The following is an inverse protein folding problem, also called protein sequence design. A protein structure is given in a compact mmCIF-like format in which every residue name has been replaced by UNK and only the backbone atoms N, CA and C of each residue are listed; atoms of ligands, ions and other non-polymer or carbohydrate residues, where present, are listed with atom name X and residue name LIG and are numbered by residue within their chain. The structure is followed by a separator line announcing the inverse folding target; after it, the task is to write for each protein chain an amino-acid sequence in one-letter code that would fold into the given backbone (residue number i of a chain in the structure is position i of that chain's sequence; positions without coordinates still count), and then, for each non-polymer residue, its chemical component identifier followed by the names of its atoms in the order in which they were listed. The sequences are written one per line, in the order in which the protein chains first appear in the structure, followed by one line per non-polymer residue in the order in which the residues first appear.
data_IF_865228202749
#
_entry.id   IF_865228202749
#
_cell.length_a   1.000
_cell.length_b   1.000
_cell.length_c   1.000
_cell.angle_alpha   90.00
_cell.angle_beta   90.00
_cell.angle_gamma   90.00
#
_symmetry.space_group_name_H-M   'P 1'
#
loop_
_entity.id
_entity.type
_entity.pdbx_description
1 polymer ?
#
# COMPACT_ATOMS: atom_id res chain seq x y z
N UNK A 1 -21.31 -53.76 57.74
CA UNK A 1 -21.98 -53.18 58.92
C UNK A 1 -22.35 -51.71 59.16
N UNK A 2 -23.83 -51.54 58.61
CA UNK A 2 -24.79 -50.91 59.96
C UNK A 2 -24.47 -49.35 60.01
N UNK A 3 -25.28 -48.70 59.62
CA UNK A 3 -26.32 -48.38 60.02
C UNK A 3 -27.08 -46.91 59.52
N UNK A 4 -27.77 -46.69 59.01
CA UNK A 4 -29.20 -46.19 58.82
C UNK A 4 -29.67 -44.92 59.52
N UNK A 5 -30.43 -44.14 58.26
CA UNK A 5 -32.19 -43.67 58.36
C UNK A 5 -31.92 -42.83 59.52
N UNK A 6 -32.38 -41.15 59.16
CA UNK A 6 -33.49 -40.53 59.43
C UNK A 6 -34.33 -39.76 58.51
N UNK A 7 -35.70 -39.76 58.21
CA UNK A 7 -36.57 -39.23 57.88
C UNK A 7 -36.54 -37.79 58.57
N UNK A 8 -36.93 -36.47 57.92
CA UNK A 8 -37.76 -35.64 58.26
C UNK A 8 -38.17 -34.64 57.28
N UNK A 9 -39.45 -34.49 56.82
CA UNK A 9 -40.41 -33.79 55.96
C UNK A 9 -40.58 -32.78 56.73
N UNK A 10 -40.69 -31.63 56.40
CA UNK A 10 -41.59 -30.18 57.13
C UNK A 10 -41.53 -29.28 55.86
N UNK A 11 -43.32 -29.31 55.69
CA UNK A 11 -43.66 -28.72 54.71
C UNK A 11 -44.18 -26.96 54.99
N UNK A 12 -44.07 -26.42 53.68
CA UNK A 12 -45.36 -25.51 53.23
C UNK A 12 -44.30 -23.84 53.58
N UNK A 13 -44.24 -23.09 52.40
CA UNK A 13 -45.00 -22.07 52.51
C UNK A 13 -44.46 -21.46 50.72
N UNK A 14 -45.46 -21.53 50.09
CA UNK A 14 -45.87 -20.56 48.95
C UNK A 14 -45.49 -19.24 48.64
N UNK A 15 -44.60 -18.51 48.22
CA UNK A 15 -44.81 -17.00 47.97
C UNK A 15 -44.37 -16.62 46.58
N UNK A 16 -45.49 -16.55 46.26
CA UNK A 16 -45.71 -15.65 45.11
C UNK A 16 -45.15 -14.37 44.83
N UNK A 17 -43.36 -14.58 44.45
CA UNK A 17 -42.85 -13.14 43.95
C UNK A 17 -42.74 -13.03 42.50
N UNK A 18 -43.05 -11.91 42.18
CA UNK A 18 -43.33 -11.18 40.71
C UNK A 18 -41.43 -11.60 40.07
N UNK A 19 -42.06 -12.06 38.57
CA UNK A 19 -41.13 -11.70 37.82
C UNK A 19 -41.07 -10.40 37.77
N UNK A 20 -39.55 -9.94 38.34
CA UNK A 20 -38.83 -8.94 37.28
C UNK A 20 -37.62 -9.63 36.59
N UNK A 21 -37.88 -9.37 35.10
CA UNK A 21 -36.73 -10.27 33.94
C UNK A 21 -35.79 -8.94 34.20
N UNK A 22 -34.61 -8.82 35.04
CA UNK A 22 -33.59 -8.30 34.66
C UNK A 22 -33.08 -9.11 33.54
N UNK A 23 -33.09 -8.65 31.99
CA UNK A 23 -32.40 -8.35 30.53
C UNK A 23 -30.50 -8.15 31.45
N UNK A 24 -29.77 -9.36 31.98
CA UNK A 24 -28.57 -9.77 31.89
C UNK A 24 -27.78 -8.81 30.59
N UNK A 25 -27.03 -7.96 30.53
CA UNK A 25 -26.30 -7.11 29.67
C UNK A 25 -25.71 -8.26 28.72
N UNK A 26 -26.49 -8.64 27.71
CA UNK A 26 -25.18 -8.98 26.46
C UNK A 26 -23.98 -8.75 26.12
N UNK A 27 -23.10 -9.33 26.70
CA UNK A 27 -21.62 -8.54 26.30
C UNK A 27 -21.58 -9.29 24.76
N UNK A 28 -21.91 -8.91 24.01
CA UNK A 28 -21.75 -8.79 22.55
C UNK A 28 -20.18 -8.92 22.48
N UNK A 29 -19.44 -9.84 22.24
CA UNK A 29 -18.44 -10.37 22.36
C UNK A 29 -18.04 -9.43 20.79
N UNK A 30 -16.68 -8.49 20.73
CA UNK A 30 -16.93 -7.69 19.64
C UNK A 30 -16.22 -8.49 18.20
N UNK A 31 -17.05 -8.67 17.50
CA UNK A 31 -17.29 -9.11 15.86
C UNK A 31 -15.68 -8.94 15.85
N UNK A 32 -14.81 -9.33 15.54
CA UNK A 32 -13.51 -9.05 14.52
C UNK A 32 -13.99 -9.54 13.81
N UNK A 33 -13.43 -8.33 12.76
CA UNK A 33 -13.76 -8.05 11.40
C UNK A 33 -12.29 -8.61 10.85
N UNK A 34 -12.15 -9.37 9.77
CA UNK A 34 -11.03 -9.71 9.28
C UNK A 34 -10.82 -9.08 8.09
N UNK A 35 -9.21 -8.30 7.67
CA UNK A 35 -9.13 -7.68 6.49
C UNK A 35 -9.47 -8.77 5.33
N UNK A 36 -10.28 -7.76 4.18
CA UNK A 36 -10.59 -9.08 3.22
C UNK A 36 -9.65 -9.54 2.22
N UNK A 37 -8.49 -9.17 1.81
CA UNK A 37 -7.45 -9.04 1.60
C UNK A 37 -6.28 -10.03 2.65
N UNK A 38 -4.81 -10.99 1.84
CA UNK A 38 -4.36 -11.94 2.16
C UNK A 38 -3.23 -10.74 1.56
N UNK A 39 -1.98 -10.18 2.74
CA UNK A 39 -0.56 -10.02 2.11
C UNK A 39 -0.69 -8.77 1.54
N UNK A 40 0.15 -7.38 0.85
CA UNK A 40 -0.18 -6.72 -0.07
C UNK A 40 -1.71 -6.92 -0.88
N UNK A 41 -2.20 -5.50 -1.08
CA UNK A 41 -3.43 -5.94 -1.95
C UNK A 41 -3.05 -5.55 -3.12
N UNK A 42 -3.04 -6.34 -4.55
CA UNK A 42 -3.04 -6.11 -5.56
C UNK A 42 -4.44 -6.22 -6.08
N UNK A 43 -5.27 -5.40 -7.19
CA UNK A 43 -6.38 -5.32 -7.73
C UNK A 43 -6.63 -6.02 -9.31
N UNK A 44 -7.10 -7.12 -9.33
CA UNK A 44 -7.08 -8.07 -10.73
C UNK A 44 -8.91 -7.13 -11.34
N UNK A 45 -8.62 -6.74 -12.69
CA UNK A 45 -7.81 -6.42 -13.85
C UNK A 45 -6.70 -5.28 -13.20
N UNK A 46 -5.73 -4.69 -13.62
CA UNK A 46 -4.82 -3.74 -13.10
C UNK A 46 -5.61 -2.59 -13.47
N UNK A 47 -5.16 -1.64 -12.62
CA UNK A 47 -6.05 -0.24 -12.45
C UNK A 47 -5.15 0.75 -13.33
N UNK A 48 -4.09 0.42 -13.47
CA UNK A 48 -3.05 1.12 -14.44
C UNK A 48 -2.07 0.14 -15.26
N UNK A 49 -2.00 0.45 -16.59
CA UNK A 49 -1.59 -0.84 -17.60
C UNK A 49 -0.88 0.04 -18.34
N UNK A 50 0.42 -0.98 -18.69
CA UNK A 50 1.03 -0.33 -19.90
C UNK A 50 0.17 0.51 -21.11
N UNK A 51 -0.60 0.48 -21.42
CA UNK A 51 -1.86 1.17 -22.13
C UNK A 51 -1.90 2.70 -21.83
N UNK A 52 -2.06 2.98 -20.07
CA UNK A 52 -2.76 4.12 -19.74
C UNK A 52 -1.28 5.26 -20.24
N UNK A 53 -1.96 6.46 -20.05
CA UNK A 53 -0.86 7.83 -20.33
C UNK A 53 -0.02 7.62 -19.75
N UNK A 54 1.33 8.37 -20.18
CA UNK A 54 2.45 8.65 -19.22
C UNK A 54 2.82 9.97 -19.19
N UNK A 55 3.45 10.45 -18.58
CA UNK A 55 4.08 11.96 -18.30
C UNK A 55 5.13 11.78 -18.85
N UNK A 56 5.58 10.57 -18.81
CA UNK A 56 7.53 10.71 -19.25
C UNK A 56 7.71 11.51 -20.73
N UNK A 57 8.44 12.49 -20.66
CA UNK A 57 8.77 13.11 -21.81
C UNK A 57 10.03 12.71 -22.07
N UNK A 58 11.15 12.76 -21.70
CA UNK A 58 12.61 12.43 -22.01
C UNK A 58 13.42 12.31 -20.83
N UNK A 59 13.94 11.37 -21.68
CA UNK A 59 15.88 11.35 -20.61
C UNK A 59 16.94 11.28 -21.16
N UNK A 60 17.74 12.42 -20.44
CA UNK A 60 19.02 12.55 -20.46
C UNK A 60 19.86 11.95 -20.21
N UNK A 61 21.52 11.39 -20.62
CA UNK A 61 22.68 10.92 -19.90
C UNK A 61 23.39 11.57 -19.50
N UNK A 62 23.59 11.89 -18.21
CA UNK A 62 24.37 12.89 -17.26
C UNK A 62 25.69 12.32 -17.30
N UNK A 63 26.06 11.09 -17.80
CA UNK A 63 27.42 10.73 -17.82
C UNK A 63 27.65 9.72 -16.44
N UNK A 64 28.54 9.35 -15.67
CA UNK A 64 28.88 8.37 -14.83
C UNK A 64 29.18 9.71 -13.64
N UNK A 65 28.78 9.21 -12.07
CA UNK A 65 29.34 9.54 -10.71
C UNK A 65 28.93 8.85 -9.64
N UNK A 66 29.59 9.11 -8.68
CA UNK A 66 29.66 8.19 -7.39
C UNK A 66 28.12 9.06 -6.71
N UNK A 67 27.27 7.83 -6.29
CA UNK A 67 26.33 7.74 -5.80
C UNK A 67 26.29 6.52 -4.56
N UNK A 68 25.29 7.37 -3.55
CA UNK A 68 25.25 6.28 -2.86
C UNK A 68 23.89 5.54 -2.46
N UNK A 69 23.50 4.11 -2.52
CA UNK A 69 22.12 3.51 -2.73
C UNK A 69 22.24 2.56 -1.89
N UNK A 70 20.80 2.45 -1.69
CA UNK A 70 20.58 0.97 -1.02
C UNK A 70 20.71 -0.35 -1.58
N UNK A 71 21.21 -1.43 -1.24
CA UNK A 71 20.93 -2.40 -2.40
C UNK A 71 20.52 -3.47 -1.17
N UNK A 72 18.88 -3.87 -1.56
CA UNK A 72 18.84 -5.12 -0.40
C UNK A 72 19.21 -6.43 -0.99
N UNK A 73 20.19 -6.76 -1.63
CA UNK A 73 20.91 -8.24 -2.22
C UNK A 73 21.88 -8.18 -0.51
N UNK A 74 22.69 -7.14 -0.42
CA UNK A 74 23.54 -6.75 0.59
C UNK A 74 23.03 -6.78 2.04
N UNK A 75 21.69 -5.83 1.65
CA UNK A 75 20.95 -4.71 3.08
C UNK A 75 21.59 -4.50 3.35
N UNK A 76 22.64 -3.10 2.50
CA UNK A 76 23.31 -2.15 2.81
C UNK A 76 23.34 -1.32 1.81
N UNK A 77 24.09 0.17 2.89
CA UNK A 77 24.55 1.47 1.88
C UNK A 77 25.67 1.29 0.74
N UNK A 78 25.63 1.04 -0.03
CA UNK A 78 26.52 1.02 -1.05
C UNK A 78 27.12 2.23 -1.82
N UNK A 79 28.22 2.28 -1.97
CA UNK A 79 28.72 3.92 -2.81
C UNK A 79 29.72 3.13 -4.53
N UNK A 80 28.80 3.20 -5.53
CA UNK A 80 29.08 3.02 -6.70
C UNK A 80 29.20 4.04 -7.64
N UNK A 81 30.06 3.74 -8.78
CA UNK A 81 29.86 5.22 -9.95
C UNK A 81 28.42 4.58 -11.44
N UNK A 82 27.55 5.05 -10.47
CA UNK A 82 26.34 4.91 -11.11
C UNK A 82 26.31 5.72 -12.65
N UNK A 83 25.77 4.77 -13.66
CA UNK A 83 24.90 5.72 -14.53
C UNK A 83 24.11 6.46 -14.66
N UNK A 84 23.91 8.28 -15.11
CA UNK A 84 23.19 8.82 -14.69
C UNK A 84 22.34 9.37 -15.51
N UNK A 85 21.13 9.40 -15.00
CA UNK A 85 19.91 9.89 -16.47
C UNK A 85 19.22 10.78 -15.80
N UNK A 86 18.87 11.87 -16.14
CA UNK A 86 17.73 12.95 -15.82
C UNK A 86 16.62 12.36 -16.79
N UNK A 87 15.70 12.16 -15.96
CA UNK A 87 14.30 12.03 -16.23
C UNK A 87 13.12 13.23 -16.21
N UNK A 88 12.87 13.80 -17.25
CA UNK A 88 11.59 14.57 -17.34
C UNK A 88 9.82 14.50 -17.64
N UNK A 89 9.15 14.82 -16.81
CA UNK A 89 7.49 14.33 -17.00
C UNK A 89 6.86 15.85 -17.57
N UNK A 90 5.39 16.15 -18.36
CA UNK A 90 5.20 16.59 -18.50
C UNK A 90 4.72 17.77 -17.94
N UNK A 91 4.33 17.28 -16.46
CA UNK A 91 3.85 18.44 -15.16
C UNK A 91 4.79 18.83 -14.81
N UNK A 92 5.88 19.34 -15.16
CA UNK A 92 7.00 19.60 -14.88
C UNK A 92 8.14 18.83 -13.40
N UNK A 93 7.75 17.68 -13.49
CA UNK A 93 8.47 17.10 -12.26
C UNK A 93 9.46 16.53 -13.05
N UNK A 94 10.94 16.03 -12.42
CA UNK A 94 12.35 15.70 -12.56
C UNK A 94 12.64 14.81 -11.55
N UNK A 95 13.52 13.53 -11.89
CA UNK A 95 14.24 12.31 -10.68
C UNK A 95 15.16 12.51 -12.03
N UNK A 96 16.22 11.83 -10.76
CA UNK A 96 17.78 11.27 -11.51
C UNK A 96 17.53 9.68 -11.01
N UNK A 97 17.54 9.31 -12.52
CA UNK A 97 17.94 7.93 -12.32
C UNK A 97 19.17 7.16 -11.91
N UNK A 98 19.58 6.34 -10.95
CA UNK A 98 21.03 6.00 -10.96
C UNK A 98 20.71 4.20 -10.90
N UNK A 99 21.95 3.83 -12.37
CA UNK A 99 21.55 2.38 -12.66
C UNK A 99 23.02 2.03 -12.06
N UNK A 100 22.98 1.28 -11.24
CA UNK A 100 24.12 0.58 -10.95
C UNK A 100 25.26 0.00 -12.06
N UNK A 101 26.71 0.24 -11.76
CA UNK A 101 27.39 -0.27 -13.16
C UNK A 101 27.66 -1.71 -12.94
N UNK A 102 26.95 -2.49 -12.22
CA UNK A 102 27.01 -3.79 -12.86
C UNK A 102 26.17 -3.98 -13.86
N UNK A 103 25.26 -3.05 -14.50
CA UNK A 103 25.13 -3.21 -16.01
C UNK A 103 25.79 -3.43 -17.50
N UNK A 104 26.46 -3.24 -16.67
CA UNK A 104 28.68 -2.70 -17.62
C UNK A 104 28.26 -1.52 -19.20
N UNK A 105 26.82 -1.18 -19.27
CA UNK A 105 27.52 -0.17 -20.33
C UNK A 105 26.61 1.26 -20.48
N UNK A 106 26.61 2.10 -20.89
CA UNK A 106 25.45 3.29 -20.13
C UNK A 106 24.47 2.94 -21.76
N UNK A 107 24.46 2.36 -22.66
CA UNK A 107 23.29 1.45 -23.42
C UNK A 107 22.41 0.87 -22.53
N UNK A 108 22.45 -0.09 -21.89
CA UNK A 108 22.01 -1.11 -21.47
C UNK A 108 21.66 -0.49 -20.30
N UNK A 109 22.39 0.99 -19.78
CA UNK A 109 21.61 1.20 -18.48
C UNK A 109 20.46 2.22 -18.58
N UNK A 110 20.94 2.89 -19.99
CA UNK A 110 19.72 3.75 -20.51
C UNK A 110 18.38 3.18 -20.80
N UNK A 111 18.39 1.75 -21.93
CA UNK A 111 17.28 0.68 -21.75
C UNK A 111 15.91 0.94 -19.99
N UNK A 112 17.38 0.49 -19.46
CA UNK A 112 16.55 -0.30 -18.33
C UNK A 112 15.98 1.67 -17.18
N UNK A 113 16.71 2.51 -17.26
CA UNK A 113 16.54 3.23 -16.93
C UNK A 113 14.85 4.58 -17.50
N UNK A 114 14.83 4.26 -19.19
CA UNK A 114 13.59 4.62 -19.76
C UNK A 114 12.36 3.70 -19.99
N UNK A 115 12.41 2.15 -19.62
CA UNK A 115 11.27 1.37 -19.20
C UNK A 115 10.66 1.76 -17.93
N UNK A 116 11.67 2.20 -16.64
CA UNK A 116 11.19 2.67 -15.96
C UNK A 116 10.66 3.43 -14.78
N UNK A 117 10.87 4.85 -16.11
CA UNK A 117 10.35 6.11 -16.40
C UNK A 117 9.39 6.08 -16.92
N UNK A 118 8.99 5.17 -17.98
CA UNK A 118 7.87 5.04 -18.37
C UNK A 118 6.66 4.49 -17.84
N UNK A 119 6.54 3.94 -16.73
CA UNK A 119 6.06 3.46 -15.66
C UNK A 119 5.72 4.13 -14.60
N UNK A 120 6.56 4.82 -13.81
CA UNK A 120 6.93 6.07 -13.28
C UNK A 120 6.26 7.13 -13.64
N UNK A 121 5.97 7.75 -15.34
CA UNK A 121 5.29 8.37 -15.63
C UNK A 121 4.47 8.12 -15.95
N UNK A 122 3.11 6.71 -15.58
CA UNK A 122 1.99 6.49 -15.38
C UNK A 122 1.13 6.62 -14.08
N UNK A 123 2.06 6.99 -12.77
CA UNK A 123 1.98 6.96 -11.51
C UNK A 123 0.77 8.67 -11.50
N UNK A 124 -0.10 8.40 -10.52
CA UNK A 124 -0.54 10.39 -10.23
C UNK A 124 0.88 11.05 -9.67
N UNK A 125 0.73 12.33 -9.96
CA UNK A 125 1.60 13.76 -9.77
C UNK A 125 1.72 13.51 -8.24
N UNK A 126 0.34 13.40 -7.57
CA UNK A 126 0.31 13.08 -5.96
C UNK A 126 1.62 12.14 -5.73
N UNK A 127 1.65 10.99 -6.16
CA UNK A 127 2.76 9.72 -5.78
C UNK A 127 3.90 10.12 -6.38
N UNK A 128 3.94 11.22 -7.65
CA UNK A 128 5.51 11.33 -7.75
C UNK A 128 6.52 12.65 -7.34
N UNK A 129 5.79 13.92 -6.84
CA UNK A 129 6.36 14.62 -6.23
C UNK A 129 7.37 14.76 -5.62
N UNK A 130 7.70 13.42 -4.88
CA UNK A 130 8.82 14.12 -3.63
C UNK A 130 9.83 12.60 -4.27
N UNK A 131 9.29 11.68 -5.71
CA UNK A 131 10.03 11.20 -6.29
C UNK A 131 11.45 11.49 -6.59
N UNK A 132 12.58 11.73 -6.12
CA UNK A 132 13.70 12.76 -6.69
C UNK A 132 15.01 11.69 -7.24
N UNK A 133 14.95 10.87 -6.95
CA UNK A 133 15.69 9.76 -7.26
C UNK A 133 15.51 8.51 -7.36
N UNK A 134 15.79 7.20 -8.25
CA UNK A 134 15.40 6.12 -8.80
C UNK A 134 16.72 5.14 -8.72
N UNK A 135 16.38 4.19 -7.85
CA UNK A 135 17.78 3.39 -8.36
C UNK A 135 17.36 2.21 -9.02
N UNK A 136 18.01 1.49 -9.70
CA UNK A 136 17.93 0.50 -10.53
C UNK A 136 19.13 -0.71 -10.19
N UNK A 137 18.95 -1.55 -9.53
CA UNK A 137 19.64 -2.91 -9.29
C UNK A 137 19.39 -4.09 -9.98
N UNK A 138 20.40 -5.08 -10.76
CA UNK A 138 19.99 -6.17 -10.79
C UNK A 138 19.49 -6.90 -9.89
N UNK A 139 18.91 -8.36 -10.12
CA UNK A 139 18.54 -9.44 -8.80
C UNK A 139 16.51 -9.28 -8.70
N UNK A 140 16.43 -9.94 -7.31
CA UNK A 140 15.03 -10.23 -7.41
C UNK A 140 14.91 -9.94 -5.92
N UNK A 141 15.14 -8.93 -5.51
CA UNK A 141 14.68 -8.14 -4.37
C UNK A 141 13.65 -7.45 -4.18
N UNK A 142 12.74 -7.41 -3.43
CA UNK A 142 11.26 -6.46 -3.45
C UNK A 142 11.96 -5.28 -3.92
N UNK A 143 11.05 -4.33 -3.95
CA UNK A 143 11.07 -2.83 -4.47
C UNK A 143 11.25 -2.19 -3.44
N UNK A 144 11.35 -0.56 -2.90
CA UNK A 144 11.17 -0.32 -2.10
C UNK A 144 10.96 1.26 -2.35
N UNK A 145 9.93 2.11 -1.49
CA UNK A 145 9.94 3.27 -1.46
C UNK A 145 9.93 4.00 -0.39
N UNK A 146 10.19 5.43 -0.34
CA UNK A 146 10.71 6.10 0.74
C UNK A 146 12.11 6.95 0.62
N UNK A 147 12.15 7.95 1.68
CA UNK A 147 13.82 9.17 1.62
C UNK A 147 13.58 9.84 0.33
N UNK A 148 12.54 9.80 -0.61
CA UNK A 148 12.41 10.68 -1.75
C UNK A 148 13.22 9.64 -2.71
N UNK A 149 12.90 8.65 -3.02
CA UNK A 149 13.58 7.61 -3.58
C UNK A 149 12.13 6.37 -4.13
N UNK A 150 12.64 5.75 -4.98
CA UNK A 150 12.20 4.31 -5.46
C UNK A 150 13.27 3.41 -5.38
N UNK A 151 12.99 2.26 -5.22
CA UNK A 151 14.42 1.01 -5.26
C UNK A 151 13.85 0.07 -6.35
N UNK A 152 14.38 -0.07 -7.13
CA UNK A 152 14.04 -1.56 -8.06
C UNK A 152 14.77 -2.31 -8.26
N UNK A 153 14.68 -3.50 -8.35
CA UNK A 153 15.69 -5.13 -8.69
C UNK A 153 14.94 -5.09 -9.62
N UNK A 154 15.85 -5.12 -11.53
CA UNK A 154 15.13 -5.84 -12.45
C UNK A 154 14.39 -7.10 -12.40
N UNK A 155 15.32 -8.08 -11.74
CA UNK A 155 14.43 -9.54 -11.75
C UNK A 155 13.20 -9.73 -11.30
N UNK A 156 13.21 -9.05 -10.29
CA UNK A 156 11.84 -8.61 -9.22
C UNK A 156 10.80 -8.02 -10.36
N UNK A 157 11.23 -7.13 -11.27
CA UNK A 157 10.37 -6.22 -12.11
C UNK A 157 9.93 -7.05 -12.82
N UNK A 158 10.93 -7.89 -13.39
CA UNK A 158 10.36 -9.42 -14.48
C UNK A 158 9.44 -9.97 -13.68
N UNK A 159 9.40 -10.61 -12.57
CA UNK A 159 8.28 -11.25 -11.93
C UNK A 159 6.71 -10.13 -11.51
N UNK A 160 7.04 -9.34 -11.45
CA UNK A 160 5.98 -8.34 -11.15
C UNK A 160 5.56 -7.77 -12.59
N UNK A 161 5.92 -7.78 -13.18
CA UNK A 161 5.24 -8.10 -14.83
C UNK A 161 4.79 -9.24 -15.21
N UNK A 162 5.49 -10.34 -14.94
CA UNK A 162 4.79 -11.58 -15.21
C UNK A 162 3.20 -11.90 -14.75
N UNK A 163 3.55 -11.29 -13.10
CA UNK A 163 2.26 -11.37 -12.37
C UNK A 163 1.12 -10.33 -12.46
N UNK A 164 1.17 -9.53 -13.85
CA UNK A 164 0.21 -8.07 -13.84
C UNK A 164 0.38 -6.98 -12.67
N UNK A 165 1.06 -7.17 -11.50
CA UNK A 165 1.22 -6.10 -10.73
C UNK A 165 2.49 -4.99 -10.77
N UNK A 166 3.29 -4.78 -11.75
CA UNK A 166 4.52 -3.85 -11.71
C UNK A 166 4.01 -2.46 -11.26
N UNK A 167 2.77 -1.73 -12.01
CA UNK A 167 2.04 -0.81 -12.13
C UNK A 167 1.82 -0.25 -10.31
N UNK A 168 1.26 -1.41 -9.99
CA UNK A 168 0.25 -1.46 -8.78
C UNK A 168 1.26 -1.54 -7.75
N UNK A 169 2.49 -2.10 -7.82
CA UNK A 169 3.76 -2.11 -6.97
C UNK A 169 4.67 -0.35 -6.76
N UNK A 170 4.31 -0.21 -8.32
CA UNK A 170 5.11 1.33 -8.16
C UNK A 170 4.27 2.48 -7.44
N UNK A 171 2.64 2.18 -7.44
CA UNK A 171 1.59 3.00 -6.75
C UNK A 171 2.29 2.76 -5.24
N UNK A 172 2.16 1.42 -4.11
CA UNK A 172 2.82 1.46 -2.90
C UNK A 172 3.58 1.86 -2.96
N UNK A 173 4.79 2.06 -3.48
CA UNK A 173 6.22 2.18 -2.88
C UNK A 173 6.19 3.61 -3.55
N UNK A 174 5.38 4.28 -4.29
CA UNK A 174 5.84 5.71 -4.32
C UNK A 174 4.87 6.00 -3.76
N UNK A 175 3.52 5.71 -2.68
CA UNK A 175 3.33 6.04 -1.75
C UNK A 175 3.54 5.95 -0.67
N UNK A 176 4.22 5.12 0.27
CA UNK A 176 5.46 5.41 0.70
C UNK A 176 6.52 6.96 0.44
N UNK A 177 7.09 7.04 -0.75
CA UNK A 177 7.92 7.81 -0.60
C UNK A 177 7.10 9.44 -0.59
N UNK A 178 5.71 9.21 -1.33
CA UNK A 178 5.60 10.71 -1.33
C UNK A 178 4.27 10.91 -0.28
N UNK A 179 3.44 10.30 0.58
CA UNK A 179 2.87 10.51 1.70
C UNK A 179 2.92 10.04 2.88
N UNK A 180 3.66 9.27 3.20
CA UNK A 180 4.29 8.75 4.79
C UNK A 180 3.95 10.01 5.19
N UNK A 181 5.45 10.57 4.75
CA UNK A 181 5.69 11.75 5.81
C UNK A 181 4.46 12.87 6.31
N UNK A 182 3.90 12.65 5.15
CA UNK A 182 2.94 13.92 5.98
C UNK A 182 1.42 13.32 6.52
N UNK A 183 1.27 11.71 5.82
CA UNK A 183 -0.24 11.37 6.24
C UNK A 183 0.46 10.44 7.51
N UNK A 184 1.15 9.23 7.50
CA UNK A 184 1.33 8.42 7.89
C UNK A 184 0.78 8.17 9.62
N UNK A 185 1.04 9.15 9.89
CA UNK A 185 1.13 10.05 11.93
C UNK A 185 0.16 11.11 11.73
N UNK A 186 -0.60 11.41 10.71
CA UNK A 186 -1.43 12.07 10.83
C UNK A 186 -2.81 12.17 11.85
N UNK A 187 -2.89 13.00 12.93
CA UNK A 187 -3.98 12.55 13.96
C UNK A 187 -5.34 12.20 12.81
N UNK A 188 -5.71 12.78 12.02
CA UNK A 188 -7.06 12.57 11.04
C UNK A 188 -6.94 11.89 10.71
N UNK A 189 -5.53 10.81 10.17
CA UNK A 189 -5.51 9.71 9.10
C UNK A 189 -5.73 8.17 10.46
N UNK A 190 -5.13 8.76 11.39
CA UNK A 190 -5.03 7.98 12.57
C UNK A 190 -6.55 7.49 12.77
N UNK A 191 -7.13 8.59 13.10
CA UNK A 191 -8.89 8.75 13.36
C UNK A 191 -9.54 8.08 12.59
N UNK A 192 -9.37 8.19 11.05
CA UNK A 192 -10.14 7.18 10.43
C UNK A 192 -10.10 6.43 10.48
N UNK A 193 -8.77 5.59 10.39
CA UNK A 193 -8.29 4.20 10.69
C UNK A 193 -8.66 3.30 11.92
N UNK A 194 -9.26 3.86 12.78
CA UNK A 194 -9.61 3.48 14.12
C UNK A 194 -10.98 3.50 13.97
N UNK A 195 -11.74 3.80 13.23
CA UNK A 195 -13.04 4.58 13.12
C UNK A 195 -13.42 3.25 11.88
N UNK A 196 -12.72 3.09 11.24
CA UNK A 196 -13.14 2.03 9.96
C UNK A 196 -13.35 0.48 10.47
N UNK A 197 -13.98 -0.54 9.91
CA UNK A 197 -14.40 -1.70 10.49
C UNK A 197 -13.37 -2.70 10.25
N UNK A 198 -12.25 -2.49 9.57
CA UNK A 198 -11.28 -3.45 9.71
C UNK A 198 -9.82 -2.81 8.98
N UNK A 199 -8.65 -3.34 8.60
CA UNK A 199 -7.71 -2.90 7.69
C UNK A 199 -8.20 -3.28 6.41
N UNK A 200 -7.55 -2.98 4.95
CA UNK A 200 -7.73 -3.41 3.62
C UNK A 200 -7.21 -4.89 3.46
N UNK A 201 -5.66 -4.78 4.18
CA UNK A 201 -5.41 -5.86 4.07
C UNK A 201 -4.84 -6.36 5.24
N UNK A 202 -4.11 -7.77 5.38
CA UNK A 202 -3.39 -8.50 6.35
C UNK A 202 -2.45 -7.71 6.21
N UNK A 203 -1.54 -7.10 5.34
CA UNK A 203 -0.37 -6.47 5.69
C UNK A 203 -0.24 -5.00 6.14
N UNK A 204 -1.87 -4.32 5.81
CA UNK A 204 -1.94 -2.93 6.92
C UNK A 204 -2.51 -3.19 8.45
N UNK A 205 -3.01 -4.21 8.28
CA UNK A 205 -3.29 -4.66 10.03
C UNK A 205 -2.03 -4.89 10.62
N UNK A 206 -1.32 -5.80 9.89
CA UNK A 206 0.13 -6.57 10.77
C UNK A 206 1.20 -4.93 11.04
N UNK A 207 0.96 -4.33 10.29
CA UNK A 207 2.04 -3.25 10.04
C UNK A 207 1.29 -1.26 9.75
N UNK A 208 0.22 -1.18 10.65
CA UNK A 208 -0.55 -0.07 10.74
C UNK A 208 0.03 1.19 10.56
N UNK A 209 1.01 1.39 10.93
CA UNK A 209 2.04 2.62 11.14
C UNK A 209 2.87 2.92 9.92
N UNK A 210 2.94 2.01 9.32
CA UNK A 210 4.11 2.05 8.17
C UNK A 210 3.27 1.80 6.77
N UNK A 211 2.26 0.54 6.87
CA UNK A 211 2.04 0.27 5.74
C UNK A 211 0.38 0.71 5.03
N UNK A 212 -0.14 0.67 6.28
CA UNK A 212 -1.80 1.63 5.64
C UNK A 212 -2.12 2.36 4.88
N UNK A 213 -1.46 3.18 4.88
CA UNK A 213 -1.57 4.70 3.44
C UNK A 213 -1.14 3.61 2.17
N UNK A 214 -0.16 3.25 2.06
CA UNK A 214 0.63 2.56 0.97
C UNK A 214 -0.94 1.68 0.21
N UNK A 215 -1.40 0.44 1.24
CA UNK A 215 -2.44 -0.29 1.65
C UNK A 215 -3.74 0.28 0.69
N UNK A 216 -3.70 1.47 0.91
CA UNK A 216 -5.13 2.08 1.07
C UNK A 216 -5.03 2.85 0.18
N UNK A 217 -3.89 3.55 -0.33
CA UNK A 217 -4.11 4.24 -1.88
C UNK A 217 -4.32 3.80 -2.87
N UNK A 218 -4.03 2.57 -3.14
CA UNK A 218 -4.28 1.41 -4.25
C UNK A 218 -6.02 1.26 -4.71
N UNK A 219 -6.51 1.03 -3.33
CA UNK A 219 -7.96 0.65 -3.23
C UNK A 219 -9.11 1.90 -3.54
N UNK A 220 -8.64 3.64 -2.59
CA UNK A 220 -8.38 4.52 -2.95
C UNK A 220 -8.48 5.44 -4.18
N UNK A 221 -7.50 5.02 -4.86
CA UNK A 221 -7.53 5.16 -6.60
C UNK A 221 -8.63 4.12 -7.57
N UNK A 222 -8.41 2.92 -7.02
CA UNK A 222 -9.36 1.99 -7.96
C UNK A 222 -10.91 2.70 -7.94
N UNK A 223 -11.21 3.04 -6.60
CA UNK A 223 -12.96 3.96 -6.69
C UNK A 223 -13.20 4.69 -7.07
N UNK A 224 -12.19 5.87 -6.95
CA UNK A 224 -12.50 7.47 -7.09
C UNK A 224 -12.05 7.03 -9.29
N UNK A 225 -10.91 6.93 -9.47
CA UNK A 225 -10.53 7.13 -10.40
C UNK A 225 -10.66 6.20 -11.58
N UNK A 226 -10.59 4.88 -11.25
CA UNK A 226 -10.74 3.62 -12.10
C UNK A 226 -12.02 2.54 -11.96
N UNK A 227 -13.15 3.19 -11.18
CA UNK A 227 -14.41 2.84 -11.22
C UNK A 227 -14.74 1.75 -11.77
N UNK A 228 -14.91 2.05 -13.35
CA UNK A 228 -14.94 1.40 -14.88
C UNK A 228 -14.17 0.32 -15.00
N UNK A 229 -13.02 -0.15 -14.09
CA UNK A 229 -11.50 -1.42 -13.77
C UNK A 229 -11.89 -2.10 -13.30
N UNK A 230 -13.01 -2.17 -12.02
CA UNK A 230 -13.43 -2.64 -10.96
C UNK A 230 -14.81 -3.34 -11.05
N UNK A 231 -14.95 -4.39 -10.07
CA UNK A 231 -16.29 -5.13 -10.10
C UNK A 231 -16.80 -4.61 -8.90
N UNK A 232 -18.29 -4.50 -9.11
CA UNK A 232 -18.75 -3.84 -7.90
C UNK A 232 -19.17 -4.28 -6.37
N UNK A 233 -18.76 -5.82 -6.87
CA UNK A 233 -18.20 -6.50 -5.35
C UNK A 233 -17.27 -6.30 -4.87
N UNK A 234 -16.05 -5.66 -5.46
CA UNK A 234 -15.24 -4.92 -4.92
C UNK A 234 -14.89 -3.59 -4.26
N UNK A 235 -15.84 -2.71 -5.34
CA UNK A 235 -15.83 -1.56 -4.75
C UNK A 235 -17.01 -1.30 -3.69
N UNK A 236 -17.88 -2.57 -2.85
CA UNK A 236 -18.66 -3.02 -2.29
C UNK A 236 -17.83 -2.91 -0.84
N UNK A 237 -16.62 -4.00 -1.06
CA UNK A 237 -15.72 -4.81 0.08
C UNK A 237 -15.04 -3.78 0.07
N UNK A 238 -14.63 -2.84 -0.59
CA UNK A 238 -13.75 -1.77 0.02
C UNK A 238 -14.47 -0.40 0.50
N UNK A 239 -15.56 0.32 0.30
CA UNK A 239 -16.25 0.81 0.76
C UNK A 239 -16.67 0.20 2.34
N UNK A 240 -17.16 -1.16 2.37
CA UNK A 240 -17.36 -1.16 3.55
C UNK A 240 -16.20 -1.51 4.57
N UNK A 241 -14.87 -1.74 4.39
CA UNK A 241 -13.90 -1.83 5.05
C UNK A 241 -12.92 -0.75 5.51
N UNK A 242 -13.32 0.15 4.48
CA UNK A 242 -12.20 1.50 4.69
C UNK A 242 -12.65 2.81 4.37
N UNK A 243 -14.24 3.08 4.55
CA UNK A 243 -14.95 4.07 4.30
C UNK A 243 -14.44 5.71 4.89
N UNK A 244 -14.03 5.81 5.97
CA UNK A 244 -13.26 6.78 6.96
C UNK A 244 -11.56 6.72 6.05
N UNK A 245 -11.23 6.29 6.00
CA UNK A 245 -9.98 6.16 5.16
C UNK A 245 -10.02 6.77 3.91
N UNK A 246 -10.97 6.35 3.46
CA UNK A 246 -11.87 6.62 1.74
C UNK A 246 -11.91 8.13 1.90
N UNK A 247 -12.68 8.23 2.59
CA UNK A 247 -13.27 10.13 3.05
C UNK A 247 -11.94 11.02 3.35
N UNK A 248 -10.70 10.40 4.10
CA UNK A 248 -9.72 10.94 4.64
C UNK A 248 -9.05 11.65 3.12
N UNK A 249 -8.72 10.20 2.13
CA UNK A 249 -8.18 10.66 1.30
C UNK A 249 -8.71 11.52 0.33
N UNK A 250 -10.34 11.60 0.35
CA UNK A 250 -11.20 12.45 -0.89
C UNK A 250 -10.60 14.07 -0.42
N UNK A 251 -10.34 13.97 1.09
CA UNK A 251 -9.98 15.56 1.49
C UNK A 251 -9.00 15.86 1.06
N UNK A 252 -8.13 15.50 1.01
CA UNK A 252 -6.43 15.73 0.80
C UNK A 252 -6.51 16.38 -0.63
N UNK A 253 -7.52 16.47 -1.75
CA UNK A 253 -7.18 16.77 -2.95
C UNK A 253 -5.61 16.70 -3.71
N UNK A 254 -5.44 15.77 -4.23
CA UNK A 254 -4.41 14.77 -4.58
C UNK A 254 -4.38 15.18 -5.98
N UNK A 255 -2.84 15.29 -6.75
CA UNK A 255 -3.13 15.62 -8.03
C UNK A 255 -2.94 14.70 -8.82
N UNK A 256 -4.00 13.87 -9.46
CA UNK A 256 -4.42 12.29 -10.14
C UNK A 256 -3.98 12.81 -11.72
N UNK A 257 -3.51 13.48 -11.75
CA UNK A 257 -2.66 13.75 -13.80
C UNK A 257 -1.65 12.43 -13.85
N UNK A 258 -1.30 11.79 -14.21
CA UNK A 258 -2.43 11.49 -15.81
C UNK A 258 -3.74 10.61 -16.13
N UNK A 259 -3.60 10.04 -14.49
CA UNK A 259 -5.22 9.24 -14.33
C UNK A 259 -6.36 9.44 -14.50
N UNK A 260 -6.51 10.92 -14.46
CA UNK A 260 -7.92 11.55 -15.01
C UNK A 260 -8.80 11.32 -15.82
#
# INVERSE_FOLDING_TARGET
MKSAVAFSALLFSLLLGSCGGEDAPTTSTPVVTLPPFGGTIFIDPDIITSSDPTTFQNLSFAGQGSRTMFDRRVNDWITVDAYLFNASFDDGLAAEIQVNPEFGGSDVALAEAEKYAEVIGRLPTALRKDVETVWIHKGTQPFGGGNNNLLIHIGQADLYTADGILEETFVHEAAHTSLDAAHASAPAWLAAQSADPTFISTYARDFPNREDIAESFLPYLAIRYRSGRITQSLANTIMQTMPNRIAYLDNQSFDMYPIE
#
